data_IF_774941441401
#
_entry.id   IF_774941441401
#
_cell.length_a   1.000
_cell.length_b   1.000
_cell.length_c   1.000
_cell.angle_alpha   90.00
_cell.angle_beta   90.00
_cell.angle_gamma   90.00
#
_symmetry.space_group_name_H-M   'P 1'
#
loop_
_entity.id
_entity.type
_entity.pdbx_description
1 polymer ?
#
# COMPACT_ATOMS: atom_id res chain seq x y z
N UNK A 1 40.76 -3.00 -3.00
CA UNK A 1 39.10 -3.39 -3.35
C UNK A 1 38.43 -3.40 -4.18
N UNK A 2 37.73 -4.65 -3.32
CA UNK A 2 37.38 -5.98 -4.69
C UNK A 2 35.94 -5.07 -4.78
N UNK A 3 35.33 -5.20 -6.60
CA UNK A 3 33.81 -4.99 -6.70
C UNK A 3 33.66 -6.43 -6.78
N UNK A 4 32.50 -5.92 -5.76
CA UNK A 4 31.43 -7.31 -5.16
C UNK A 4 31.00 -7.45 -6.74
N UNK A 5 31.31 -8.27 -7.79
CA UNK A 5 30.90 -8.66 -8.92
C UNK A 5 28.95 -9.10 -9.09
N UNK A 6 28.67 -7.61 -8.96
CA UNK A 6 27.08 -8.46 -8.27
C UNK A 6 26.29 -9.16 -9.45
N UNK A 7 25.92 -9.94 -10.00
CA UNK A 7 25.87 -10.82 -10.83
C UNK A 7 25.05 -12.39 -10.29
N UNK A 8 24.64 -11.90 -9.36
CA UNK A 8 23.86 -12.60 -8.76
C UNK A 8 21.94 -12.17 -7.94
N UNK A 9 22.25 -10.98 -7.68
CA UNK A 9 20.83 -10.51 -7.37
C UNK A 9 20.19 -9.47 -8.50
N UNK A 10 19.11 -10.24 -9.40
CA UNK A 10 18.54 -9.56 -10.12
C UNK A 10 17.58 -9.01 -9.72
N UNK A 11 17.49 -7.62 -9.49
CA UNK A 11 16.66 -6.03 -8.68
C UNK A 11 15.42 -5.88 -9.71
N UNK A 12 15.33 -6.67 -11.02
CA UNK A 12 14.36 -6.07 -11.68
C UNK A 12 13.28 -7.30 -11.18
N UNK A 13 13.36 -8.69 -10.86
CA UNK A 13 13.07 -9.51 -11.28
C UNK A 13 12.36 -9.33 -9.82
N UNK A 14 13.17 -9.36 -8.81
CA UNK A 14 12.65 -9.20 -7.46
C UNK A 14 11.59 -8.32 -6.64
N UNK A 15 11.59 -7.19 -7.44
CA UNK A 15 10.50 -6.20 -7.84
C UNK A 15 9.64 -6.08 -8.05
N UNK A 16 9.19 -7.03 -9.50
CA UNK A 16 8.84 -7.60 -9.97
C UNK A 16 7.56 -8.73 -9.06
N UNK A 17 8.39 -9.58 -8.43
CA UNK A 17 7.91 -10.61 -7.71
C UNK A 17 6.80 -10.09 -6.44
N UNK A 18 7.83 -8.95 -5.56
CA UNK A 18 7.08 -8.37 -5.13
C UNK A 18 5.98 -7.06 -5.30
N UNK A 19 5.71 -6.80 -6.28
CA UNK A 19 4.48 -6.14 -6.13
C UNK A 19 3.44 -6.95 -7.29
N UNK A 20 3.70 -8.22 -7.71
CA UNK A 20 2.73 -9.37 -8.13
C UNK A 20 2.63 -9.98 -6.66
N UNK A 21 3.09 -10.18 -5.84
CA UNK A 21 2.51 -10.48 -4.55
C UNK A 21 1.65 -9.46 -4.04
N UNK A 22 2.07 -8.08 -3.77
CA UNK A 22 1.02 -7.27 -3.37
C UNK A 22 -0.37 -7.33 -4.13
N UNK A 23 -0.60 -7.46 -5.43
CA UNK A 23 -1.66 -7.13 -6.07
C UNK A 23 -2.25 -8.82 -5.74
N UNK A 24 -1.67 -9.98 -5.37
CA UNK A 24 -2.70 -10.79 -5.46
C UNK A 24 -2.78 -10.66 -3.51
N UNK A 25 -1.87 -10.69 -3.04
CA UNK A 25 -2.41 -10.17 -1.80
C UNK A 25 -3.83 -9.28 -1.58
N UNK A 26 -4.25 -8.17 -2.33
CA UNK A 26 -5.07 -7.12 -2.56
C UNK A 26 -6.15 -7.69 -3.03
N UNK A 27 -5.76 -8.75 -4.07
CA UNK A 27 -7.20 -8.91 -5.06
C UNK A 27 -7.60 -10.52 -3.80
N UNK A 28 -6.63 -10.66 -3.05
CA UNK A 28 -7.18 -12.23 -2.63
C UNK A 28 -6.93 -12.27 -1.05
N UNK A 29 -6.77 -11.12 -0.35
CA UNK A 29 -6.97 -10.70 0.65
C UNK A 29 -8.33 -11.83 1.81
N UNK A 30 -7.62 -12.45 3.09
CA UNK A 30 -8.30 -13.41 3.67
C UNK A 30 -9.44 -12.41 4.45
N UNK A 31 -9.78 -11.26 4.75
CA UNK A 31 -10.47 -10.03 5.22
C UNK A 31 -11.36 -10.14 4.02
N UNK A 32 -11.01 -10.30 2.80
CA UNK A 32 -11.96 -9.96 1.87
C UNK A 32 -12.97 -11.08 1.52
N UNK A 33 -12.78 -12.37 2.02
CA UNK A 33 -13.09 -13.85 2.06
C UNK A 33 -13.94 -13.73 3.44
N UNK A 34 -13.83 -12.95 4.30
CA UNK A 34 -15.39 -12.40 5.89
C UNK A 34 -16.27 -11.84 5.31
N UNK A 35 -15.82 -11.00 4.01
CA UNK A 35 -16.94 -10.05 3.33
C UNK A 35 -17.44 -10.80 2.60
N UNK A 36 -17.50 -11.96 2.40
CA UNK A 36 -18.61 -13.51 1.76
C UNK A 36 -19.69 -13.41 2.45
N UNK A 37 -19.87 -13.49 3.63
CA UNK A 37 -21.41 -12.81 4.00
C UNK A 37 -22.47 -12.71 3.05
N UNK A 38 -22.42 -11.50 2.49
CA UNK A 38 -23.03 -11.36 1.78
C UNK A 38 -23.34 -12.59 0.12
N UNK A 39 -22.83 -13.72 0.02
CA UNK A 39 -23.31 -14.68 -0.39
C UNK A 39 -24.00 -15.45 -0.19
N UNK A 40 -24.02 -15.94 1.20
CA UNK A 40 -25.25 -16.26 1.86
C UNK A 40 -26.84 -15.74 1.94
N UNK A 41 -26.00 -13.97 1.85
CA UNK A 41 -27.46 -13.33 1.95
C UNK A 41 -27.95 -12.78 0.40
N UNK A 42 -27.55 -13.55 -0.41
CA UNK A 42 -27.58 -13.60 -1.90
C UNK A 42 -28.25 -14.84 -2.23
N UNK A 43 -28.41 -16.01 -1.08
CA UNK A 43 -29.49 -17.39 -1.22
C UNK A 43 -28.35 -18.08 -2.19
N UNK A 44 -27.19 -18.00 -2.29
CA UNK A 44 -25.67 -18.88 -2.59
C UNK A 44 -25.56 -20.20 -1.60
N UNK A 45 -25.41 -21.24 -2.35
CA UNK A 45 -24.97 -22.32 -1.15
C UNK A 45 -23.78 -22.49 -0.52
N UNK A 46 -23.81 -22.61 0.59
CA UNK A 46 -21.92 -22.15 0.78
C UNK A 46 -21.30 -23.79 -0.06
N UNK A 47 -21.33 -24.37 0.16
CA UNK A 47 -20.83 -26.15 -1.00
C UNK A 47 -20.49 -25.17 -2.02
N UNK A 48 -21.43 -24.15 -2.74
CA UNK A 48 -20.85 -23.96 -4.28
C UNK A 48 -19.68 -23.22 -4.31
N UNK A 49 -19.58 -21.85 -2.82
CA UNK A 49 -19.07 -21.17 -3.11
C UNK A 49 -17.59 -21.93 -2.37
N UNK A 50 -17.80 -22.56 -1.07
CA UNK A 50 -16.39 -22.97 -0.79
C UNK A 50 -15.16 -22.72 -1.28
N UNK A 51 -15.11 -24.18 -2.69
CA UNK A 51 -13.80 -24.34 -3.11
C UNK A 51 -13.11 -23.10 -3.62
N UNK A 52 -14.52 -21.97 -4.61
CA UNK A 52 -13.36 -20.53 -4.45
C UNK A 52 -12.80 -19.55 -3.67
N UNK A 53 -13.52 -19.86 -2.52
CA UNK A 53 -13.23 -18.96 -1.08
C UNK A 53 -11.84 -19.63 -0.51
N UNK A 54 -11.48 -21.14 -0.38
CA UNK A 54 -10.41 -22.07 -0.59
C UNK A 54 -9.36 -21.35 -1.17
N UNK A 55 -9.40 -21.41 -2.62
CA UNK A 55 -8.72 -21.20 -3.27
C UNK A 55 -7.99 -19.78 -2.97
N UNK A 56 -9.00 -18.80 -2.63
CA UNK A 56 -8.53 -17.53 -2.64
C UNK A 56 -7.85 -17.30 -1.21
N UNK A 57 -8.20 -17.73 -0.41
CA UNK A 57 -7.64 -17.99 1.32
C UNK A 57 -6.38 -18.44 0.93
N UNK A 58 -5.94 -19.18 -0.02
CA UNK A 58 -4.39 -20.08 -0.23
C UNK A 58 -3.81 -18.58 -0.98
N UNK A 59 -4.13 -18.49 -1.82
CA UNK A 59 -3.63 -17.65 -2.71
C UNK A 59 -3.07 -16.16 -1.80
N UNK A 60 -4.03 -15.72 -1.31
CA UNK A 60 -3.95 -14.63 -0.69
C UNK A 60 -3.15 -14.79 0.24
N UNK A 61 -3.17 -15.82 1.30
CA UNK A 61 -2.59 -16.47 2.43
C UNK A 61 -0.85 -16.77 1.96
N UNK A 62 -0.49 -17.49 1.43
CA UNK A 62 0.51 -17.22 0.26
C UNK A 62 1.30 -16.16 -0.15
N UNK A 63 0.47 -15.05 -0.24
CA UNK A 63 0.96 -14.01 -0.83
C UNK A 63 1.08 -12.83 0.01
N UNK A 64 0.44 -13.28 1.21
CA UNK A 64 1.08 -12.57 2.40
C UNK A 64 2.72 -13.15 3.27
N UNK A 65 2.44 -14.32 3.15
CA UNK A 65 4.06 -14.39 3.60
C UNK A 65 5.11 -14.49 2.69
N UNK A 66 4.65 -14.21 1.43
CA UNK A 66 5.77 -13.75 0.27
C UNK A 66 6.56 -12.23 0.79
N UNK A 67 5.29 -11.33 1.11
CA UNK A 67 5.27 -10.31 1.37
C UNK A 67 6.16 -9.77 2.86
N UNK A 68 5.82 -11.12 3.72
CA UNK A 68 6.49 -10.74 5.15
C UNK A 68 8.16 -11.51 5.01
N UNK A 69 8.83 -11.81 3.83
CA UNK A 69 9.91 -12.53 3.34
C UNK A 69 10.53 -11.25 2.44
N UNK A 70 10.07 -10.91 1.80
CA UNK A 70 10.24 -10.30 0.96
C UNK A 70 10.29 -8.42 1.66
N UNK A 71 9.41 -7.72 2.10
CA UNK A 71 9.83 -6.77 2.85
C UNK A 71 11.05 -6.31 3.60
N UNK A 72 11.87 -7.18 4.37
CA UNK A 72 12.89 -7.18 5.31
C UNK A 72 13.89 -7.52 4.44
N UNK A 73 13.86 -8.31 3.22
CA UNK A 73 14.74 -8.01 2.11
C UNK A 73 15.38 -7.28 1.79
N UNK A 74 14.23 -6.63 0.99
CA UNK A 74 13.86 -5.21 0.38
C UNK A 74 14.70 -3.99 1.27
N UNK A 75 14.52 -3.87 2.18
CA UNK A 75 14.60 -2.96 3.72
C UNK A 75 16.47 -3.43 4.01
N UNK A 76 17.14 -4.23 3.65
CA UNK A 76 18.11 -4.96 4.41
C UNK A 76 19.07 -4.44 2.93
N UNK A 77 18.46 -5.03 1.74
CA UNK A 77 19.15 -4.33 0.65
C UNK A 77 19.08 -2.73 0.19
N UNK A 78 18.37 -2.32 0.71
CA UNK A 78 18.64 -0.72 0.72
C UNK A 78 18.86 -0.41 1.67
N UNK A 79 19.29 -0.92 3.06
CA UNK A 79 20.28 -0.18 4.00
C UNK A 79 21.81 -0.31 3.52
N UNK A 80 22.43 -1.43 3.04
CA UNK A 80 23.35 -1.81 1.94
C UNK A 80 23.52 -0.65 1.16
N UNK A 81 22.91 -0.62 0.57
CA UNK A 81 22.83 0.45 -0.81
C UNK A 81 23.15 1.87 -0.45
N UNK A 82 21.94 2.45 0.57
CA UNK A 82 22.01 3.53 0.88
C UNK A 82 23.54 4.34 1.80
N UNK A 83 23.51 5.17 1.99
CA UNK A 83 24.85 6.31 2.54
C UNK A 83 23.72 7.54 3.48
N UNK A 84 24.32 7.79 4.43
CA UNK A 84 24.06 8.60 4.85
C UNK A 84 23.04 8.40 6.19
N UNK A 85 22.26 9.40 6.07
CA UNK A 85 20.67 9.63 6.38
C UNK A 85 19.56 8.79 6.50
N UNK A 86 19.68 8.58 4.70
CA UNK A 86 18.85 7.50 4.13
C UNK A 86 19.00 6.25 4.54
N UNK A 87 20.30 6.07 5.01
CA UNK A 87 21.28 4.40 5.51
C UNK A 87 20.49 4.33 7.19
N UNK A 88 20.96 5.51 7.91
CA UNK A 88 20.55 5.41 9.49
C UNK A 88 18.82 5.24 9.28
N UNK A 89 18.08 6.30 8.89
CA UNK A 89 16.42 6.29 8.90
C UNK A 89 16.33 4.35 8.72
N UNK A 90 16.87 4.05 7.66
CA UNK A 90 16.15 2.83 6.69
C UNK A 90 16.81 1.75 8.13
N UNK A 91 17.83 1.98 8.82
CA UNK A 91 18.32 1.11 9.70
C UNK A 91 17.80 0.89 11.18
N UNK A 92 17.15 1.88 11.51
CA UNK A 92 16.54 2.12 12.48
C UNK A 92 14.62 1.72 12.17
N UNK A 93 14.10 2.07 10.90
CA UNK A 93 12.85 0.90 10.62
C UNK A 93 13.28 -0.32 10.75
N UNK A 94 13.92 -0.89 10.23
CA UNK A 94 14.76 -2.53 10.11
C UNK A 94 15.05 -2.93 11.61
N UNK A 95 15.82 -2.20 12.25
CA UNK A 95 15.86 -2.54 13.30
C UNK A 95 14.35 -2.61 14.17
N UNK A 96 14.19 -1.74 14.58
CA UNK A 96 12.33 -1.75 14.88
C UNK A 96 11.55 -2.62 14.79
N UNK A 97 11.48 -3.10 13.35
CA UNK A 97 10.71 -4.33 13.15
C UNK A 97 10.68 -5.30 13.13
N UNK A 98 12.25 -5.86 13.11
CA UNK A 98 12.82 -6.83 13.59
C UNK A 98 13.05 -7.47 15.17
N UNK A 99 13.00 -6.06 15.84
CA UNK A 99 12.78 -6.21 17.50
C UNK A 99 11.25 -6.57 17.81
N UNK A 100 10.40 -5.93 17.26
CA UNK A 100 8.77 -6.06 17.40
C UNK A 100 8.64 -7.55 16.88
N UNK A 101 9.13 -7.89 15.75
CA UNK A 101 8.73 -9.42 15.61
C UNK A 101 9.87 -10.31 16.86
N UNK A 102 11.09 -10.08 17.60
CA UNK A 102 11.46 -10.79 18.57
C UNK A 102 10.82 -11.01 19.46
N UNK A 103 10.16 -9.43 20.01
CA UNK A 103 9.10 -9.35 21.27
C UNK A 103 7.81 -10.28 20.92
N UNK A 104 7.42 -10.34 20.33
CA UNK A 104 6.55 -11.20 19.56
C UNK A 104 6.57 -12.59 20.01
N UNK A 105 7.58 -13.03 19.41
CA UNK A 105 8.24 -14.25 19.76
C UNK A 105 7.94 -14.86 21.31
N UNK A 106 9.12 -13.40 21.73
CA UNK A 106 9.21 -13.83 22.98
C UNK A 106 8.04 -14.11 24.17
N UNK A 107 7.01 -12.73 24.18
CA UNK A 107 5.77 -12.76 24.50
C UNK A 107 4.86 -14.37 24.29
N UNK A 108 5.23 -14.49 23.50
CA UNK A 108 4.45 -15.91 22.64
C UNK A 108 3.56 -15.47 21.42
N UNK A 109 3.85 -16.32 20.25
CA UNK A 109 3.19 -16.13 18.74
C UNK A 109 1.54 -16.50 18.67
N UNK A 110 1.05 -17.01 20.12
CA UNK A 110 -0.19 -16.86 20.60
C UNK A 110 -0.80 -16.29 20.71
N UNK A 111 0.16 -15.17 21.78
CA UNK A 111 -0.36 -14.10 22.61
C UNK A 111 -0.99 -12.86 21.57
N UNK A 112 -2.13 -13.19 20.98
CA UNK A 112 -3.40 -11.95 20.64
C UNK A 112 -3.45 -11.41 21.46
N UNK A 113 -3.38 -10.50 23.13
CA UNK A 113 -3.39 -9.67 23.77
C UNK A 113 -2.19 -8.97 24.30
N UNK A 114 -1.26 -9.36 23.29
CA UNK A 114 -0.03 -8.45 23.47
C UNK A 114 0.02 -6.78 22.52
N UNK A 115 -0.51 -5.82 23.16
CA UNK A 115 -0.08 -5.08 22.47
C UNK A 115 1.23 -4.34 22.45
N UNK A 116 2.11 -3.85 21.19
CA UNK A 116 2.99 -2.95 21.05
C UNK A 116 2.77 -2.00 21.80
N UNK A 117 3.98 -1.15 23.13
CA UNK A 117 4.02 -0.11 23.45
C UNK A 117 3.65 1.23 23.11
N UNK A 118 2.73 2.11 23.00
CA UNK A 118 2.41 2.82 22.06
C UNK A 118 3.45 4.39 22.01
N UNK A 119 4.39 4.29 22.80
CA UNK A 119 5.75 5.58 22.13
C UNK A 119 6.06 4.29 21.09
N UNK A 120 6.77 3.15 21.42
CA UNK A 120 7.30 2.59 20.50
C UNK A 120 6.13 2.69 18.76
N UNK A 121 4.97 2.07 18.87
CA UNK A 121 4.57 2.83 17.43
C UNK A 121 4.65 4.09 17.19
N UNK A 122 4.46 5.14 17.95
CA UNK A 122 4.28 6.67 17.39
C UNK A 122 5.99 6.87 16.62
N UNK A 123 7.40 6.31 17.84
CA UNK A 123 8.30 6.37 16.87
C UNK A 123 8.83 5.55 15.53
N UNK A 124 7.93 4.59 15.65
CA UNK A 124 7.82 3.71 14.44
C UNK A 124 7.01 4.13 13.05
N UNK A 125 6.05 4.85 13.29
CA UNK A 125 5.20 5.70 12.58
C UNK A 125 6.06 6.86 11.89
N UNK A 126 6.93 7.55 13.09
CA UNK A 126 7.61 8.67 12.81
C UNK A 126 8.81 8.61 11.87
N UNK A 127 9.31 7.16 11.82
CA UNK A 127 10.35 6.62 11.50
C UNK A 127 10.00 6.39 9.82
N UNK A 128 9.14 5.60 9.89
CA UNK A 128 8.20 5.30 8.55
C UNK A 128 8.19 6.48 7.48
N UNK A 129 7.45 7.31 8.21
CA UNK A 129 7.28 8.39 7.57
C UNK A 129 8.59 9.78 6.90
N UNK A 130 8.85 9.99 7.79
CA UNK A 130 10.41 10.81 7.56
C UNK A 130 11.04 9.52 6.60
N UNK A 131 11.13 8.62 6.75
CA UNK A 131 12.26 7.67 5.92
C UNK A 131 11.52 7.83 4.37
N UNK A 132 10.29 8.05 4.51
CA UNK A 132 9.65 7.70 3.33
C UNK A 132 9.81 8.81 2.23
N UNK A 133 9.45 10.06 3.22
CA UNK A 133 9.42 11.54 2.47
C UNK A 133 11.14 11.23 1.76
N UNK A 134 12.08 11.39 2.90
CA UNK A 134 13.61 11.76 2.63
C UNK A 134 13.70 10.92 1.07
N UNK A 135 13.45 9.54 0.96
CA UNK A 135 13.42 8.97 -0.22
C UNK A 135 12.68 9.67 -1.35
N UNK A 136 11.25 10.34 -1.31
CA UNK A 136 10.58 10.25 -2.41
C UNK A 136 11.16 11.46 -2.74
N UNK A 137 12.19 12.07 -1.63
CA UNK A 137 12.95 13.81 -2.07
C UNK A 137 13.92 13.37 -3.06
N UNK A 138 14.94 12.64 -2.67
CA UNK A 138 16.14 11.66 -3.28
C UNK A 138 15.77 11.51 -4.65
N UNK A 139 14.70 10.97 -5.02
CA UNK A 139 13.98 10.28 -6.03
C UNK A 139 13.76 11.55 -6.99
N UNK A 140 13.48 12.41 -6.60
CA UNK A 140 12.98 13.44 -7.17
C UNK A 140 11.80 13.75 -8.06
N UNK A 141 10.69 12.37 -7.56
CA UNK A 141 9.54 12.40 -8.27
C UNK A 141 8.32 12.92 -7.35
N UNK A 142 7.82 14.32 -7.13
CA UNK A 142 6.96 15.12 -6.59
C UNK A 142 5.49 14.03 -6.35
N UNK A 143 5.39 13.31 -7.44
CA UNK A 143 3.77 13.27 -7.57
C UNK A 143 3.69 12.21 -6.27
N UNK A 144 4.26 11.43 -6.09
CA UNK A 144 4.41 10.71 -5.22
C UNK A 144 3.60 10.91 -3.92
N UNK A 145 4.24 11.63 -3.28
CA UNK A 145 3.89 12.86 -2.34
C UNK A 145 1.96 12.73 -2.26
N UNK A 146 1.82 13.08 -3.27
CA UNK A 146 -0.10 13.00 -3.25
C UNK A 146 -0.58 11.68 -3.35
N UNK A 147 0.03 10.73 -3.29
CA UNK A 147 -0.29 9.17 -3.40
C UNK A 147 0.08 8.81 -1.99
N UNK A 148 0.88 9.64 -1.52
CA UNK A 148 0.87 9.18 0.00
C UNK A 148 0.15 10.03 1.23
N UNK A 149 -1.02 11.18 0.56
CA UNK A 149 -1.25 12.00 1.93
C UNK A 149 -2.49 10.92 2.34
N UNK A 150 -3.15 10.41 1.57
CA UNK A 150 -4.45 9.00 2.27
C UNK A 150 -3.35 8.40 3.58
N UNK A 151 -2.21 7.65 3.74
CA UNK A 151 -1.02 6.73 4.18
C UNK A 151 -0.95 7.56 5.64
N UNK A 152 -0.27 9.21 5.32
CA UNK A 152 -0.16 9.82 5.75
C UNK A 152 -1.31 10.41 6.96
N UNK A 153 -2.68 10.48 6.70
CA UNK A 153 -4.00 10.86 7.59
C UNK A 153 -3.74 9.70 8.30
N UNK A 154 -3.71 8.35 7.31
CA UNK A 154 -4.40 7.27 8.13
C UNK A 154 -3.03 6.65 9.19
N UNK A 155 -1.85 7.10 9.09
CA UNK A 155 -0.98 7.32 10.50
C UNK A 155 -1.23 8.59 11.29
N UNK A 156 -2.00 9.51 10.99
CA UNK A 156 -2.42 10.35 12.06
C UNK A 156 -3.70 9.91 12.63
N UNK A 157 -4.32 9.25 12.09
CA UNK A 157 -5.55 8.12 12.71
C UNK A 157 -4.90 7.00 14.23
N UNK A 158 -3.89 6.91 13.50
CA UNK A 158 -3.35 6.09 14.58
C UNK A 158 -2.59 6.60 15.81
N UNK A 159 -1.64 7.48 15.01
CA UNK A 159 -0.71 8.23 16.77
C UNK A 159 -1.72 8.56 17.08
N UNK A 160 -2.41 9.42 16.91
CA UNK A 160 -3.29 10.28 17.69
C UNK A 160 -4.17 9.19 18.59
N UNK A 161 -5.06 8.27 18.11
CA UNK A 161 -5.59 6.96 18.75
C UNK A 161 -4.31 6.59 20.01
N UNK A 162 -3.51 5.96 19.12
CA UNK A 162 -2.29 6.05 20.88
C UNK A 162 -2.01 6.73 21.53
N UNK A 163 -2.03 7.70 20.94
CA UNK A 163 -1.66 9.17 21.66
C UNK A 163 -3.10 9.33 22.85
N UNK A 164 -4.25 9.58 22.48
CA UNK A 164 -5.56 9.25 23.63
C UNK A 164 -5.21 8.03 24.51
N UNK A 165 -4.84 6.95 24.10
CA UNK A 165 -4.97 6.10 25.21
C UNK A 165 -4.08 5.89 25.98
N UNK A 166 -2.50 6.36 25.71
CA UNK A 166 -1.41 6.93 26.59
C UNK A 166 -2.13 7.99 27.38
N UNK A 167 -2.12 9.11 27.24
CA UNK A 167 -2.51 10.11 28.07
C UNK A 167 -4.08 10.42 28.22
N UNK A 168 -5.00 9.95 28.12
CA UNK A 168 -6.13 10.29 27.91
C UNK A 168 -6.81 11.83 27.42
N UNK A 169 -5.77 11.97 26.82
CA UNK A 169 -5.88 13.19 26.12
C UNK A 169 -7.52 13.18 25.12
N UNK A 170 -8.95 13.92 25.44
CA UNK A 170 -9.85 14.22 24.17
C UNK A 170 -9.28 14.51 22.91
N UNK A 171 -8.31 16.08 23.12
CA UNK A 171 -8.07 16.78 22.23
C UNK A 171 -7.20 15.83 20.98
N UNK A 172 -6.54 14.34 21.56
CA UNK A 172 -5.89 13.60 20.49
C UNK A 172 -7.00 12.68 20.07
N UNK A 173 -7.79 12.20 20.62
CA UNK A 173 -9.28 11.92 20.54
C UNK A 173 -9.82 12.60 19.55
N UNK A 174 -9.58 13.89 19.46
CA UNK A 174 -10.98 14.62 18.43
C UNK A 174 -10.26 14.62 17.59
N UNK A 175 -8.91 14.59 16.87
CA UNK A 175 -7.85 14.74 15.91
C UNK A 175 -7.77 13.65 15.27
N UNK A 176 -8.26 12.18 16.01
CA UNK A 176 -7.86 11.36 15.49
C UNK A 176 -9.13 11.07 14.92
N UNK A 177 -10.73 11.15 15.21
CA UNK A 177 -11.64 11.36 14.40
C UNK A 177 -11.77 12.12 13.38
N UNK A 178 -11.46 12.95 13.60
CA UNK A 178 -11.09 13.72 12.26
C UNK A 178 -10.19 13.66 10.89
N UNK A 179 -9.67 13.02 11.37
CA UNK A 179 -7.81 12.42 10.44
C UNK A 179 -8.91 10.99 9.64
N UNK A 180 -9.70 10.30 10.26
CA UNK A 180 -10.87 8.80 10.15
C UNK A 180 -11.34 10.11 9.16
N UNK A 181 -12.61 10.85 9.51
CA UNK A 181 -13.17 11.14 8.32
C UNK A 181 -13.00 11.77 7.29
N UNK A 182 -12.10 12.57 7.53
CA UNK A 182 -11.06 13.04 6.03
C UNK A 182 -10.20 12.06 5.55
N UNK A 183 -10.45 10.82 5.54
CA UNK A 183 -9.33 9.83 4.94
C UNK A 183 -10.24 9.73 3.48
N UNK A 184 -11.28 9.18 3.42
CA UNK A 184 -12.04 8.83 2.35
C UNK A 184 -11.90 10.23 1.05
N UNK A 185 -11.71 11.60 1.95
CA UNK A 185 -12.06 12.48 0.34
C UNK A 185 -10.13 12.80 0.05
N UNK A 186 -9.45 12.15 1.36
CA UNK A 186 -8.11 12.91 0.63
C UNK A 186 -7.62 11.25 -0.41
N UNK A 187 -8.08 10.43 -0.16
CA UNK A 187 -8.37 9.10 -1.24
C UNK A 187 -8.64 9.18 -3.22
N UNK A 188 -9.92 10.48 -2.77
CA UNK A 188 -10.13 10.95 -4.11
C UNK A 188 -9.71 11.99 -4.35
N UNK A 189 -9.05 12.43 -3.57
CA UNK A 189 -8.21 14.13 -3.62
C UNK A 189 -6.74 13.30 -4.35
N UNK A 190 -6.15 12.33 -3.89
CA UNK A 190 -5.35 12.02 -3.97
C UNK A 190 -5.32 11.73 -5.23
N UNK A 191 -5.92 10.78 -6.02
CA UNK A 191 -6.11 9.92 -7.01
C UNK A 191 -6.50 11.03 -8.02
N UNK A 192 -7.44 11.89 -7.65
CA UNK A 192 -7.66 12.86 -9.10
C UNK A 192 -6.57 13.83 -9.49
N UNK A 193 -5.86 14.04 -8.53
CA UNK A 193 -4.43 15.11 -8.51
C UNK A 193 -3.54 14.18 -9.37
N UNK A 194 -2.96 13.27 -8.98
CA UNK A 194 -2.21 12.53 -9.58
C UNK A 194 -2.34 11.87 -10.85
N UNK A 195 -3.76 11.77 -10.98
CA UNK A 195 -4.25 11.41 -12.42
C UNK A 195 -4.16 12.82 -13.48
N UNK A 196 -4.39 14.18 -13.00
CA UNK A 196 -4.25 15.43 -13.60
C UNK A 196 -3.07 15.92 -13.89
N UNK A 197 -1.95 15.05 -12.83
CA UNK A 197 -0.35 16.18 -12.82
C UNK A 197 0.51 14.85 -14.10
N UNK A 198 -0.07 13.32 -13.87
CA UNK A 198 0.70 12.51 -14.88
C UNK A 198 0.24 12.44 -15.83
N UNK A 199 -1.02 12.38 -16.16
CA UNK A 199 -1.38 12.18 -17.46
C UNK A 199 -0.81 13.02 -18.78
N UNK A 200 -0.07 13.99 -18.75
CA UNK A 200 0.59 14.94 -19.73
C UNK A 200 1.32 14.20 -20.02
N UNK A 201 2.42 13.03 -19.43
CA UNK A 201 3.13 12.33 -19.34
C UNK A 201 2.52 10.41 -19.90
N UNK A 202 1.74 10.92 -20.16
CA UNK A 202 1.28 9.17 -20.18
C UNK A 202 0.03 9.13 -21.79
N UNK A 203 0.35 7.63 -22.70
CA UNK A 203 -0.40 7.79 -23.91
C UNK A 203 -2.10 7.53 -22.94
N UNK A 204 -3.09 8.35 -23.42
CA UNK A 204 -4.32 7.76 -23.17
C UNK A 204 -4.87 5.71 -23.95
N UNK A 205 -4.28 5.70 -24.79
CA UNK A 205 -3.98 3.78 -24.65
C UNK A 205 -3.86 3.26 -23.96
N UNK A 206 -3.25 3.65 -22.96
CA UNK A 206 -2.59 2.68 -22.11
C UNK A 206 -4.21 3.15 -20.87
N UNK A 207 -4.48 4.40 -21.27
CA UNK A 207 -6.04 4.61 -19.76
C UNK A 207 -6.89 4.03 -20.38
N UNK A 208 -7.36 4.40 -21.72
CA UNK A 208 -8.95 3.99 -21.94
C UNK A 208 -9.16 2.68 -21.44
N UNK A 209 -8.84 1.64 -21.15
CA UNK A 209 -8.97 0.19 -20.67
C UNK A 209 -9.60 0.19 -19.79
N UNK A 210 -8.95 0.78 -18.77
CA UNK A 210 -8.81 1.32 -17.35
C UNK A 210 -10.29 2.19 -16.75
N UNK A 211 -10.48 2.99 -18.00
CA UNK A 211 -11.22 4.30 -18.05
C UNK A 211 -12.57 3.62 -17.92
N UNK A 212 -12.53 2.67 -18.96
CA UNK A 212 -14.15 2.24 -19.56
C UNK A 212 -13.73 1.02 -18.45
N UNK A 213 -13.83 0.01 -17.77
CA UNK A 213 -13.77 -0.47 -16.92
C UNK A 213 -14.19 0.21 -15.48
N UNK A 214 -13.14 1.35 -14.85
CA UNK A 214 -13.76 2.32 -14.14
C UNK A 214 -15.09 2.55 -14.37
N UNK A 215 -15.56 2.89 -15.66
CA UNK A 215 -16.88 3.90 -15.61
C UNK A 215 -17.95 2.87 -15.71
N UNK A 216 -17.85 2.12 -16.09
CA UNK A 216 -19.39 0.51 -16.56
C UNK A 216 -19.32 -0.02 -14.81
N UNK A 217 -18.21 0.08 -14.16
CA UNK A 217 -18.36 -0.40 -12.79
C UNK A 217 -19.01 0.66 -11.99
N UNK A 218 -18.55 1.85 -12.01
CA UNK A 218 -19.01 3.04 -11.06
C UNK A 218 -20.61 3.52 -11.61
N UNK A 219 -20.70 3.22 -12.91
CA UNK A 219 -22.10 3.21 -13.50
C UNK A 219 -23.40 2.55 -13.41
N UNK A 220 -22.54 0.94 -13.28
CA UNK A 220 -23.45 -0.09 -12.66
C UNK A 220 -23.81 0.31 -11.45
N UNK A 221 -22.66 1.19 -10.50
CA UNK A 221 -22.58 0.83 -9.15
C UNK A 221 -24.33 1.80 -8.61
N UNK A 222 -23.80 3.25 -8.99
CA UNK A 222 -24.79 4.27 -8.98
C UNK A 222 -26.25 3.98 -9.55
N UNK A 223 -26.20 3.47 -10.45
CA UNK A 223 -27.82 3.12 -10.96
C UNK A 223 -27.95 1.39 -10.08
N UNK A 224 -27.80 1.18 -9.34
CA UNK A 224 -27.92 0.28 -8.76
C UNK A 224 -28.66 -1.18 -9.52
N UNK A 225 -27.28 -1.28 -10.93
CA UNK A 225 -28.05 -2.27 -12.06
C UNK A 225 -28.09 -3.92 -10.95
N UNK A 226 -27.08 -3.80 -10.00
CA UNK A 226 -26.86 -5.22 -9.83
C UNK A 226 -26.87 -4.95 -8.07
N UNK A 227 -28.30 -5.32 -7.71
CA UNK A 227 -28.25 -4.83 -6.29
C UNK A 227 -27.66 -5.76 -5.26
N UNK A 228 -26.80 -4.42 -3.96
CA UNK A 228 -26.00 -4.85 -3.10
C UNK A 228 -24.81 -4.80 -3.98
N UNK A 229 -24.33 -4.46 -4.88
CA UNK A 229 -23.33 -4.70 -5.66
C UNK A 229 -22.10 -3.17 -5.76
N UNK A 230 -23.01 -1.79 -4.92
CA UNK A 230 -22.26 -0.90 -4.20
C UNK A 230 -21.56 -1.29 -3.07
N UNK A 231 -22.27 -1.80 -1.98
CA UNK A 231 -21.96 -2.48 -0.86
C UNK A 231 -20.66 -3.33 -1.09
N UNK A 232 -20.91 -4.13 -2.22
CA UNK A 232 -19.83 -5.23 -2.41
C UNK A 232 -18.10 -4.35 -2.55
N UNK A 233 -18.80 -3.64 -3.63
CA UNK A 233 -17.50 -2.69 -4.19
C UNK A 233 -17.04 -1.99 -2.65
N UNK A 234 -18.21 -1.24 -2.04
CA UNK A 234 -18.06 -0.78 -1.28
C UNK A 234 -16.95 -1.06 -0.19
N UNK A 235 -16.76 -2.91 -0.16
CA UNK A 235 -16.33 -3.43 1.08
C UNK A 235 -15.46 -4.26 0.86
N UNK A 236 -15.40 -4.37 -1.05
CA UNK A 236 -14.12 -5.26 -1.68
C UNK A 236 -12.82 -4.04 -2.20
N UNK A 237 -13.60 -2.92 -2.61
CA UNK A 237 -12.60 -1.92 -3.11
C UNK A 237 -12.08 -1.17 -1.57
N UNK A 238 -12.89 -0.71 -0.11
CA UNK A 238 -12.77 -0.30 0.24
C UNK A 238 -12.93 -1.07 1.86
N UNK A 239 -12.82 -2.43 2.31
CA UNK A 239 -12.36 -2.70 3.57
C UNK A 239 -11.12 -2.26 3.68
N UNK A 240 -10.36 -1.77 3.09
CA UNK A 240 -9.13 -1.95 3.17
C UNK A 240 -8.73 0.14 3.66
N UNK A 241 -9.94 0.98 3.44
CA UNK A 241 -10.33 1.79 4.12
C UNK A 241 -11.32 1.87 4.90
N UNK A 242 -11.06 0.81 5.85
CA UNK A 242 -11.95 0.71 7.13
C UNK A 242 -12.84 1.93 7.43
N UNK A 243 -13.79 1.96 7.34
CA UNK A 243 -15.17 2.39 7.98
C UNK A 243 -15.48 4.11 8.19
N UNK A 244 -13.80 4.69 8.32
CA UNK A 244 -13.93 5.96 8.10
C UNK A 244 -14.00 7.45 7.67
N UNK A 245 -15.81 7.51 7.57
CA UNK A 245 -15.88 8.92 6.79
C UNK A 245 -16.45 8.63 5.40
N UNK A 246 -16.02 6.88 4.73
CA UNK A 246 -16.52 7.25 3.31
C UNK A 246 -18.02 7.03 3.34
N UNK A 247 -19.10 7.75 2.98
CA UNK A 247 -20.65 7.62 2.57
C UNK A 247 -21.17 6.84 1.03
N UNK A 248 -21.82 6.39 0.92
CA UNK A 248 -22.75 6.13 0.05
C UNK A 248 -22.77 6.56 -1.79
N UNK A 249 -22.37 7.62 -1.82
CA UNK A 249 -21.72 7.87 -3.49
C UNK A 249 -20.74 7.66 -3.24
N UNK A 250 -19.72 7.82 -2.57
CA UNK A 250 -17.85 7.62 -2.61
C UNK A 250 -17.18 6.31 -3.29
N UNK A 251 -17.79 4.99 -3.13
CA UNK A 251 -17.21 4.17 -3.44
C UNK A 251 -17.46 3.72 -5.29
N UNK A 252 -18.23 4.02 -5.80
CA UNK A 252 -18.22 4.33 -7.27
C UNK A 252 -16.94 5.43 -7.57
N UNK A 253 -17.02 6.51 -7.20
CA UNK A 253 -16.17 7.61 -7.37
C UNK A 253 -14.60 7.00 -7.22
N UNK A 254 -14.34 6.64 -5.66
CA UNK A 254 -12.98 5.99 -5.47
C UNK A 254 -12.69 4.72 -6.33
N UNK A 255 -13.66 3.60 -6.83
CA UNK A 255 -13.35 3.15 -7.46
C UNK A 255 -13.11 3.71 -8.94
N UNK A 256 -13.71 4.68 -9.74
CA UNK A 256 -13.63 5.32 -10.71
C UNK A 256 -12.10 5.54 -11.17
N UNK A 257 -11.71 6.31 -10.01
CA UNK A 257 -10.32 6.88 -9.45
C UNK A 257 -9.04 6.09 -9.24
N UNK A 258 -9.48 5.19 -8.64
CA UNK A 258 -8.35 4.19 -8.44
C UNK A 258 -8.22 3.05 -9.65
N UNK A 259 -9.17 2.78 -10.80
CA UNK A 259 -8.76 2.83 -12.19
C UNK A 259 -8.76 3.51 -13.03
N UNK A 260 -8.57 4.22 -13.06
CA UNK A 260 -7.98 5.47 -13.95
C UNK A 260 -6.39 5.98 -13.45
N UNK A 261 -6.52 6.25 -12.04
CA UNK A 261 -5.08 6.15 -11.67
C UNK A 261 -3.95 5.13 -11.87
N UNK A 262 -4.17 3.38 -11.94
CA UNK A 262 -3.70 2.50 -12.23
C UNK A 262 -3.49 3.01 -13.60
N UNK A 263 -4.30 2.96 -14.61
CA UNK A 263 -3.41 2.95 -16.04
C UNK A 263 -3.25 4.72 -16.06
N UNK A 264 -3.11 5.66 -15.59
CA UNK A 264 -2.33 6.42 -15.62
C UNK A 264 -0.67 6.14 -15.35
N UNK A 265 -0.72 5.04 -13.97
CA UNK A 265 0.93 4.84 -13.50
C UNK A 265 1.46 3.38 -14.50
N UNK A 266 0.21 2.09 -15.16
CA UNK A 266 1.01 1.91 -16.09
C UNK A 266 1.50 2.36 -17.60
N UNK A 267 0.78 3.55 -17.92
CA UNK A 267 0.96 4.96 -19.21
C UNK A 267 2.56 5.23 -18.56
N UNK A 268 2.85 5.38 -17.27
CA UNK A 268 4.36 5.51 -16.97
C UNK A 268 5.57 5.17 -17.52
N UNK A 269 5.08 3.52 -17.46
CA UNK A 269 5.98 2.31 -17.56
C UNK A 269 6.92 2.66 -18.67
N UNK A 270 6.95 3.30 -19.62
CA UNK A 270 7.75 3.72 -20.60
C UNK A 270 8.75 5.74 -20.47
N UNK A 271 7.81 6.06 -19.67
CA UNK A 271 8.41 7.10 -19.73
C UNK A 271 9.10 7.87 -18.18
N UNK A 272 8.73 7.57 -17.56
CA UNK A 272 9.05 7.19 -16.19
C UNK A 272 8.52 5.86 -15.18
N UNK A 273 9.53 5.08 -15.85
CA UNK A 273 9.45 3.75 -14.77
C UNK A 273 9.70 3.53 -13.53
N UNK A 274 10.39 4.25 -12.75
CA UNK A 274 10.53 4.57 -11.02
C UNK A 274 9.32 4.99 -10.86
N UNK A 275 8.86 5.99 -11.33
CA UNK A 275 7.54 6.68 -11.01
C UNK A 275 6.29 5.66 -10.97
N UNK A 276 6.50 4.31 -11.93
CA UNK A 276 5.73 3.73 -12.20
C UNK A 276 5.37 2.60 -11.22
N UNK A 277 6.65 2.27 -10.71
CA UNK A 277 6.89 0.83 -10.00
C UNK A 277 6.83 1.65 -8.44
N UNK A 278 6.56 2.60 -8.58
CA UNK A 278 6.32 3.28 -6.79
C UNK A 278 5.13 3.40 -7.09
N UNK A 279 4.65 3.62 -7.68
CA UNK A 279 2.76 4.80 -7.68
C UNK A 279 2.21 3.08 -7.48
N UNK A 280 2.42 2.05 -8.31
CA UNK A 280 1.76 1.16 -8.42
C UNK A 280 2.07 0.15 -7.35
N UNK A 281 3.79 -0.19 -6.49
CA UNK A 281 3.24 -0.44 -5.32
C UNK A 281 2.80 0.11 -4.13
N UNK A 282 2.49 1.48 -4.49
CA UNK A 282 1.72 2.03 -3.18
C UNK A 282 0.06 2.08 -3.83
N UNK A 283 0.01 1.93 -4.82
CA UNK A 283 -1.99 1.56 -5.03
C UNK A 283 -1.76 -0.14 -4.71
N UNK A 284 -1.05 -0.94 -4.75
CA UNK A 284 -1.30 -2.16 -4.07
C UNK A 284 -0.98 -2.57 -2.79
N UNK A 285 -0.11 -1.57 -2.31
CA UNK A 285 -0.34 -1.39 -0.75
C UNK A 285 -1.16 -0.64 -0.05
N UNK A 286 -1.92 -0.04 -0.29
CA UNK A 286 -2.51 0.98 0.33
C UNK A 286 -3.24 0.27 1.41
N UNK A 287 -3.17 1.04 2.59
CA UNK A 287 -3.90 0.53 3.36
C UNK A 287 -5.26 -0.31 3.94
N UNK A 288 -4.18 -2.09 4.06
CA UNK A 288 -5.53 -2.76 4.78
C UNK A 288 -5.30 -3.02 6.06
N UNK A 289 -6.61 -1.78 6.81
CA UNK A 289 -6.37 -2.06 8.42
C UNK A 289 -7.60 -2.71 8.75
N UNK A 290 -7.01 -4.24 9.06
CA UNK A 290 -7.40 -4.55 10.33
C UNK A 290 -6.83 -3.94 11.59
N UNK A 291 -7.84 -4.32 12.55
CA UNK A 291 -7.65 -3.86 14.37
C UNK A 291 -5.84 -4.32 14.98
N UNK A 292 -5.48 -5.11 14.13
CA UNK A 292 -4.53 -6.03 14.69
C UNK A 292 -3.25 -4.81 13.53
N UNK A 293 -2.13 -4.22 14.19
CA UNK A 293 -0.93 -3.54 13.53
C UNK A 293 -0.13 -4.28 12.94
N UNK A 294 -0.71 -5.35 11.84
CA UNK A 294 0.46 -6.09 10.86
C UNK A 294 1.75 -4.92 9.99
N UNK A 295 2.73 -5.29 10.28
CA UNK A 295 4.27 -4.33 10.23
C UNK A 295 4.07 -4.20 8.60
N UNK A 296 3.52 -5.25 7.86
CA UNK A 296 3.48 -5.53 6.47
C UNK A 296 2.88 -4.47 6.23
N UNK A 297 1.75 -3.97 6.25
CA UNK A 297 0.80 -3.11 5.75
C UNK A 297 1.59 -1.08 5.90
N UNK A 298 1.79 -0.98 7.17
CA UNK A 298 2.60 -0.26 7.46
C UNK A 298 3.42 0.51 7.06
N UNK A 299 4.25 -1.01 6.19
CA UNK A 299 5.79 -0.51 5.48
C UNK A 299 5.26 -0.37 4.34
N UNK A 300 3.90 -0.23 3.59
CA UNK A 300 4.06 -0.10 2.37
C UNK A 300 4.33 1.38 2.01
N UNK A 301 3.90 2.50 2.15
CA UNK A 301 4.37 3.74 1.72
C UNK A 301 6.14 3.95 1.66
N UNK A 302 6.46 2.88 2.75
CA UNK A 302 8.06 3.35 2.65
C UNK A 302 8.78 2.26 1.66
N UNK A 303 8.22 1.07 1.48
CA UNK A 303 8.86 0.05 0.22
C UNK A 303 8.41 0.77 -1.16
N UNK A 304 6.73 1.24 -1.47
CA UNK A 304 6.62 1.92 -2.75
C UNK A 304 8.29 3.33 -2.97
N UNK A 305 8.19 4.28 -1.53
CA UNK A 305 9.06 4.86 -1.86
C UNK A 305 10.86 4.13 -2.00
N UNK A 306 11.03 3.27 -1.86
CA UNK A 306 12.29 2.26 -1.75
C UNK A 306 11.88 1.54 -3.31
N UNK A 307 11.28 1.12 -3.54
CA UNK A 307 11.03 0.35 -5.35
C UNK A 307 11.62 1.05 -5.84
N UNK A 308 10.80 2.74 -6.06
CA UNK A 308 11.39 3.92 -7.18
C UNK A 308 12.36 3.88 -6.97
N UNK A 309 13.00 4.47 -5.77
CA UNK A 309 14.52 5.02 -5.73
C UNK A 309 15.27 3.67 -6.19
N UNK A 310 15.16 2.79 -6.19
CA UNK A 310 16.55 1.78 -6.35
C UNK A 310 16.13 1.30 -7.98
N UNK A 311 14.80 1.37 -7.97
CA UNK A 311 14.44 1.59 -9.55
C UNK A 311 15.58 2.51 -10.52
N UNK A 312 15.19 3.81 -10.02
CA UNK A 312 16.07 5.13 -10.43
C UNK A 312 17.45 4.58 -10.30
N UNK A 313 17.89 4.29 -9.68
CA UNK A 313 19.43 4.10 -9.36
C UNK A 313 19.57 2.61 -10.52
N UNK A 314 19.25 2.01 -10.58
CA UNK A 314 19.50 1.17 -11.34
C UNK A 314 19.43 1.44 -12.93
N UNK A 315 18.92 2.74 -13.42
CA UNK A 315 18.67 2.92 -14.70
C UNK A 315 19.51 3.91 -15.25
N UNK A 316 20.12 4.58 -13.79
CA UNK A 316 21.47 5.83 -14.54
C UNK A 316 22.41 4.69 -14.56
N UNK A 317 22.65 3.61 -13.60
CA UNK A 317 23.36 2.44 -13.20
C UNK A 317 23.78 1.90 -15.17
N UNK A 318 22.58 1.32 -15.64
CA UNK A 318 22.33 1.13 -16.73
C UNK A 318 22.87 2.26 -17.87
N UNK A 319 22.31 3.40 -17.79
CA UNK A 319 22.69 4.54 -18.90
C UNK A 319 24.09 4.59 -18.76
N UNK A 320 25.04 4.65 -17.68
CA UNK A 320 26.32 4.82 -17.55
C UNK A 320 26.93 4.09 -18.52
N UNK A 321 26.81 2.93 -17.79
CA UNK A 321 27.29 1.34 -18.50
C UNK A 321 27.54 1.54 -20.40
N UNK A 322 25.80 1.79 -20.90
CA UNK A 322 26.10 2.08 -22.10
C UNK A 322 26.84 3.33 -22.66
N UNK A 323 27.07 4.26 -22.12
CA UNK A 323 27.91 5.75 -22.40
C UNK A 323 29.01 5.11 -22.94
N UNK A 324 29.91 3.76 -22.03
CA UNK A 324 31.02 3.52 -21.50
C UNK A 324 31.55 2.56 -22.27
N UNK A 325 30.94 2.49 -23.24
CA UNK A 325 31.00 1.21 -24.59
C UNK A 325 30.60 1.89 -25.53
#
# INVERSE_FOLDING_TARGET
MREINSNSFNISLFLSVYIIAQFLELFFNREFLVSVLPFGLAGISVTTVEPYLHFAYVVGGASYVILLILQPVLLAYSVIYLKGWGRALLTSVLASTVGLDLIHIAVGINNTSFNVPYIFSLIYVALIVASSFYLVEKSGRRSIYLLMVPDVIAFSFLSFAWMDQMVGNSIAGIISGYSGFILAYAVIFAGASFVIMESKKTSWKSVIPFFLVGALVSIATVLNIIPGWGFAIGVAFPYIFGILGVTDWMPPVIFFLAFLTLGVAIGLRKNDYPLFLGSVSLMAGTVIFDSIPLTVYMLAPLMASLIMMISKANMEKKAEVQLSK
#
